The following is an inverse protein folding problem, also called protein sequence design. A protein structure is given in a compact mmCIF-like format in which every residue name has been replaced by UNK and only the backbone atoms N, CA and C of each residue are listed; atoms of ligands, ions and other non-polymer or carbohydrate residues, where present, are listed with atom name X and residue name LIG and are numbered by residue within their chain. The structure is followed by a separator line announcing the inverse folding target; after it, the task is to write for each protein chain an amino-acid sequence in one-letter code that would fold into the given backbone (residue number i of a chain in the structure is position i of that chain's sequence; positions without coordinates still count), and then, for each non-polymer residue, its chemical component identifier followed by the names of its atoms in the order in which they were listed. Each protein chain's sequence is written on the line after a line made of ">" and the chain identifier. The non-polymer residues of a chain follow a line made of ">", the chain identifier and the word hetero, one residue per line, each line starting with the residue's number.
data_IF_647007801348
#
_entry.id   IF_647007801348
#
_cell.length_a   1.000
_cell.length_b   1.000
_cell.length_c   1.000
_cell.angle_alpha   90.00
_cell.angle_beta   90.00
_cell.angle_gamma   90.00
#
_symmetry.space_group_name_H-M   'P 1'
#
loop_
_entity.id
_entity.type
_entity.pdbx_description
1 polymer ?
#
# COMPACT_ATOMS: atom_id res chain seq x y z
N UNK A 1 5.27 18.38 -3.13
CA UNK A 1 4.40 17.33 -2.83
C UNK A 1 4.80 15.56 -3.29
N UNK A 2 5.04 14.64 -3.03
CA UNK A 2 5.18 13.55 -3.29
C UNK A 2 4.08 13.01 -3.19
N UNK A 3 3.71 11.84 -4.54
CA UNK A 3 2.65 10.91 -4.62
C UNK A 3 3.33 9.53 -5.30
N UNK A 4 2.75 8.80 -4.41
CA UNK A 4 3.17 7.22 -4.72
C UNK A 4 1.98 6.10 -4.77
N UNK A 5 1.56 6.22 -6.37
CA UNK A 5 0.99 5.14 -6.80
C UNK A 5 0.72 3.61 -6.41
N UNK A 6 0.38 2.57 -6.08
CA UNK A 6 -0.06 1.89 -5.13
C UNK A 6 -1.14 0.65 -5.83
N UNK A 7 -0.37 -0.51 -6.90
CA UNK A 7 -1.14 -0.99 -7.41
C UNK A 7 -0.46 -2.84 -6.94
N UNK A 8 -2.04 -3.61 -6.67
CA UNK A 8 -1.38 -4.99 -6.19
C UNK A 8 -2.84 -5.71 -6.22
N UNK A 9 -3.05 -7.09 -6.06
CA UNK A 9 -4.06 -7.72 -5.68
C UNK A 9 -4.89 -7.16 -4.50
N UNK A 10 -6.55 -7.64 -4.79
CA UNK A 10 -7.56 -6.88 -4.12
C UNK A 10 -7.61 -8.42 -3.09
N UNK A 11 -7.21 -9.69 -3.38
CA UNK A 11 -6.91 -10.63 -2.04
C UNK A 11 -5.44 -11.07 -2.34
N UNK A 12 -4.76 -11.33 -1.10
CA UNK A 12 -3.45 -11.58 -1.12
C UNK A 12 -3.57 -12.82 -0.44
N UNK A 13 -2.09 -13.34 0.28
CA UNK A 13 -2.02 -14.16 1.38
C UNK A 13 -1.33 -13.39 2.48
N UNK A 14 -1.10 -13.68 3.80
CA UNK A 14 -0.90 -13.07 4.77
C UNK A 14 0.30 -12.12 5.07
N UNK A 15 1.18 -13.07 3.87
CA UNK A 15 2.99 -12.83 4.00
C UNK A 15 3.03 -10.99 2.84
N UNK A 16 2.12 -11.13 1.78
CA UNK A 16 1.99 -10.27 0.78
C UNK A 16 1.31 -9.38 1.64
N UNK A 17 0.21 -9.67 2.37
CA UNK A 17 -0.49 -8.12 3.58
C UNK A 17 -0.02 -7.69 4.23
N UNK A 18 1.30 -8.40 5.18
CA UNK A 18 2.31 -7.91 6.05
C UNK A 18 3.19 -6.94 5.02
N UNK A 19 3.55 -7.31 3.81
CA UNK A 19 4.44 -6.44 3.34
C UNK A 19 4.33 -5.36 2.60
N UNK A 20 2.54 -5.13 1.91
CA UNK A 20 1.90 -4.11 1.78
C UNK A 20 1.05 -3.08 3.14
N UNK A 21 1.23 -3.64 3.77
CA UNK A 21 1.39 -2.94 5.42
C UNK A 21 2.82 -1.95 5.76
N UNK A 22 3.82 -3.17 5.56
CA UNK A 22 5.12 -1.93 6.10
C UNK A 22 5.20 -1.28 4.85
N UNK A 23 4.74 -1.22 3.46
CA UNK A 23 5.55 -0.32 2.29
C UNK A 23 4.42 0.91 2.64
N UNK A 24 3.05 1.10 3.13
CA UNK A 24 2.52 1.87 3.65
C UNK A 24 3.17 2.55 4.47
N UNK A 25 3.49 2.15 5.86
CA UNK A 25 4.29 2.82 6.55
C UNK A 25 5.10 3.22 6.51
N UNK A 26 6.04 3.08 5.44
CA UNK A 26 7.09 3.95 4.93
C UNK A 26 6.80 4.56 4.40
N UNK A 27 5.53 4.52 3.54
CA UNK A 27 5.10 5.98 2.36
C UNK A 27 5.20 7.08 3.22
N UNK A 28 4.50 6.89 4.27
CA UNK A 28 3.63 7.45 5.11
C UNK A 28 4.58 8.12 6.30
N UNK A 29 5.88 7.37 6.42
CA UNK A 29 6.77 8.20 7.32
C UNK A 29 7.65 9.21 6.39
N UNK A 30 8.09 8.73 5.17
CA UNK A 30 8.22 9.40 3.97
C UNK A 30 7.64 11.00 3.74
N UNK A 31 6.39 10.84 4.48
CA UNK A 31 5.93 12.81 4.13
C UNK A 31 4.80 12.23 3.03
N UNK A 32 5.16 11.31 2.13
CA UNK A 32 4.61 11.11 0.79
C UNK A 32 2.58 10.65 0.78
N UNK A 33 2.36 10.92 0.06
CA UNK A 33 0.81 10.60 -0.53
C UNK A 33 0.81 9.04 -0.53
N UNK A 34 -0.10 8.28 -0.28
CA UNK A 34 -0.45 7.30 -1.06
C UNK A 34 -1.90 7.32 -2.42
N UNK A 35 -1.82 6.74 -3.08
CA UNK A 35 -2.56 6.46 -3.96
C UNK A 35 -3.13 5.17 -4.28
N UNK A 36 -3.90 4.44 -4.64
CA UNK A 36 -4.39 3.07 -4.15
C UNK A 36 -5.87 3.28 -4.90
N UNK A 37 -6.65 1.94 -5.85
CA UNK A 37 -7.56 1.62 -6.06
C UNK A 37 -8.29 1.07 -4.84
N UNK A 38 -8.29 1.03 -3.61
CA UNK A 38 -9.33 0.31 -2.55
C UNK A 38 -9.86 -0.51 -2.81
N UNK A 39 -9.15 -1.93 -3.46
CA UNK A 39 -9.48 -3.33 -3.88
C UNK A 39 -9.58 -3.97 -2.55
N UNK A 40 -9.14 -3.80 -1.62
CA UNK A 40 -8.61 -4.75 -0.59
C UNK A 40 -7.25 -5.59 -0.85
N UNK A 41 -6.85 -6.13 0.16
CA UNK A 41 -5.43 -6.97 0.12
C UNK A 41 -4.41 -5.94 0.02
N UNK A 42 -3.71 -6.03 -1.22
CA UNK A 42 -2.39 -4.76 -0.98
C UNK A 42 -2.92 -3.73 -0.84
N UNK A 43 -4.55 -3.00 -1.24
CA UNK A 43 -4.84 -1.93 -1.10
C UNK A 43 -5.75 -0.98 -0.01
N UNK A 44 -5.60 -2.32 0.59
CA UNK A 44 -6.24 -1.32 1.99
C UNK A 44 -5.31 -0.73 3.36
#
# INVERSE_FOLDING_TARGET
>A
MKIVGVIGAGNCGREVYELARKVGEGIARAGAILVCGGLGGVME
#
